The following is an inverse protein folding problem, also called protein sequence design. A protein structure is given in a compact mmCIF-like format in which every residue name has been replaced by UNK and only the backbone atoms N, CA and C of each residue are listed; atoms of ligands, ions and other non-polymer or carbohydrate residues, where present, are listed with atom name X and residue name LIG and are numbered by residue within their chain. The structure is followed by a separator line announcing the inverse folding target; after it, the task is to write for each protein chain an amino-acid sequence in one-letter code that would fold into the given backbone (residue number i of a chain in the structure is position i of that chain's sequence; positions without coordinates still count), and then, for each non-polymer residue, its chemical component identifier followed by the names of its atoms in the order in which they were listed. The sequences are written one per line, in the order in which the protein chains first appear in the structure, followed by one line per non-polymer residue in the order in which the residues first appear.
data_IF_170199109404
#
_entry.id   IF_170199109404
#
_cell.length_a   1.000
_cell.length_b   1.000
_cell.length_c   1.000
_cell.angle_alpha   90.00
_cell.angle_beta   90.00
_cell.angle_gamma   90.00
#
_symmetry.space_group_name_H-M   'P 1'
#
loop_
_entity.id
_entity.type
_entity.pdbx_description
1 polymer ?
#
# COMPACT_ATOMS: atom_id res chain seq x y z
N UNK A 1 -35.76 -3.03 9.93
CA UNK A 1 -37.30 -3.29 11.49
C UNK A 1 -36.23 -3.47 12.61
N UNK A 2 -36.70 -3.04 13.56
CA UNK A 2 -36.29 -3.03 14.94
C UNK A 2 -36.82 -4.65 15.32
N UNK A 3 -35.60 -5.58 16.07
CA UNK A 3 -35.88 -6.51 16.07
C UNK A 3 -37.16 -7.25 17.29
N UNK A 4 -37.75 -7.96 16.86
CA UNK A 4 -39.11 -8.84 17.58
C UNK A 4 -38.98 -8.33 19.47
N UNK A 5 -40.03 -7.28 19.23
CA UNK A 5 -40.42 -7.29 20.90
C UNK A 5 -41.38 -8.52 20.64
N UNK A 6 -40.70 -9.82 21.40
CA UNK A 6 -41.38 -10.43 22.14
C UNK A 6 -42.45 -9.99 23.34
N UNK A 7 -43.98 -9.40 23.03
CA UNK A 7 -44.45 -9.05 23.73
C UNK A 7 -45.69 -10.26 24.11
N UNK A 8 -45.04 -10.85 26.09
CA UNK A 8 -45.89 -11.90 26.22
C UNK A 8 -47.53 -11.28 26.25
N UNK A 9 -47.93 -12.76 25.88
CA UNK A 9 -49.58 -12.84 25.59
C UNK A 9 -50.34 -12.34 26.60
N UNK A 10 -50.19 -12.35 28.16
CA UNK A 10 -50.74 -11.19 28.68
C UNK A 10 -51.16 -9.74 28.74
N UNK A 11 -50.03 -9.38 28.13
CA UNK A 11 -50.27 -7.65 27.82
C UNK A 11 -50.54 -7.52 26.89
N UNK A 12 -50.96 -8.42 25.51
CA UNK A 12 -51.82 -8.12 24.61
C UNK A 12 -53.36 -8.72 24.72
N UNK A 13 -53.91 -9.74 25.79
CA UNK A 13 -54.86 -10.29 26.38
C UNK A 13 -55.06 -8.58 27.16
N UNK A 14 -54.57 -8.11 28.12
CA UNK A 14 -54.37 -7.31 28.71
C UNK A 14 -55.12 -5.51 27.74
N UNK A 15 -54.24 -5.48 26.87
CA UNK A 15 -54.32 -4.17 25.77
C UNK A 15 -55.87 -4.43 25.11
N UNK A 16 -55.99 -5.73 24.32
CA UNK A 16 -57.65 -6.09 23.86
C UNK A 16 -58.52 -5.66 24.73
N UNK A 17 -58.79 -6.21 26.21
CA UNK A 17 -59.58 -6.13 27.42
C UNK A 17 -60.06 -4.56 27.77
N UNK A 18 -58.64 -3.78 27.70
CA UNK A 18 -58.57 -2.11 27.72
C UNK A 18 -59.09 -1.42 26.54
N UNK A 19 -58.98 -1.89 25.46
CA UNK A 19 -59.51 -1.73 24.48
C UNK A 19 -61.11 -1.25 24.02
N UNK A 20 -61.08 -3.05 24.47
CA UNK A 20 -62.79 -3.08 23.91
C UNK A 20 -63.96 -2.44 25.47
N UNK A 21 -63.18 -2.12 26.17
CA UNK A 21 -63.67 -1.18 27.70
C UNK A 21 -63.54 0.27 27.00
N UNK A 22 -62.45 0.63 26.74
CA UNK A 22 -62.47 2.43 26.52
C UNK A 22 -62.17 2.62 25.17
N UNK A 23 -62.30 1.87 24.12
CA UNK A 23 -62.38 2.35 22.78
C UNK A 23 -60.70 2.83 22.55
N UNK A 24 -59.74 2.57 23.33
CA UNK A 24 -58.13 3.16 23.07
C UNK A 24 -57.88 2.33 23.40
N UNK A 25 -56.19 2.52 22.79
CA UNK A 25 -55.15 1.87 23.54
C UNK A 25 -54.62 2.56 25.03
N UNK A 26 -53.81 1.62 25.77
CA UNK A 26 -53.11 2.35 27.00
C UNK A 26 -52.05 3.51 26.34
N UNK A 27 -52.05 4.06 27.16
CA UNK A 27 -50.64 4.94 26.99
C UNK A 27 -50.15 4.93 27.93
N UNK A 28 -48.73 4.35 28.01
CA UNK A 28 -48.13 4.43 29.07
C UNK A 28 -47.29 5.31 29.45
N UNK A 29 -47.01 5.91 30.47
CA UNK A 29 -46.38 7.23 30.95
C UNK A 29 -44.89 6.58 31.31
N UNK A 30 -44.54 5.67 31.38
CA UNK A 30 -43.34 4.43 31.84
C UNK A 30 -41.73 4.97 30.96
N UNK A 31 -41.26 6.37 31.84
CA UNK A 31 -40.13 6.73 31.07
C UNK A 31 -40.48 8.68 30.87
N UNK A 32 -41.50 8.91 31.16
CA UNK A 32 -41.77 10.35 31.12
C UNK A 32 -41.13 11.37 32.43
N UNK A 33 -41.24 10.68 33.37
CA UNK A 33 -40.39 11.43 34.91
C UNK A 33 -38.98 11.25 34.93
N UNK A 34 -38.22 12.14 33.92
CA UNK A 34 -36.92 12.42 34.35
C UNK A 34 -36.79 13.03 35.48
N UNK A 35 -36.62 12.35 36.57
CA UNK A 35 -36.79 12.98 38.31
C UNK A 35 -35.31 13.77 38.51
N UNK A 36 -34.50 13.66 37.53
CA UNK A 36 -32.93 14.31 37.28
C UNK A 36 -32.71 14.96 36.44
N UNK A 37 -32.44 15.89 36.24
CA UNK A 37 -31.46 16.60 34.83
C UNK A 37 -30.22 16.24 34.55
N UNK A 38 -30.18 15.59 33.75
CA UNK A 38 -28.54 14.83 33.23
C UNK A 38 -27.93 15.85 33.05
N UNK A 39 -26.52 15.68 34.12
CA UNK A 39 -25.45 16.88 34.10
C UNK A 39 -24.90 17.02 32.67
N UNK A 40 -25.02 16.04 31.62
CA UNK A 40 -24.79 16.90 30.33
C UNK A 40 -25.62 17.70 29.76
N UNK A 41 -26.61 18.34 30.53
CA UNK A 41 -27.76 19.60 30.22
C UNK A 41 -27.02 20.92 31.33
N UNK A 42 -26.08 20.52 32.03
CA UNK A 42 -25.73 21.75 33.18
C UNK A 42 -24.43 22.41 32.23
N UNK A 43 -24.68 23.54 32.22
CA UNK A 43 -23.92 24.58 31.13
C UNK A 43 -22.24 24.88 32.23
N UNK A 44 -22.13 24.62 33.46
CA UNK A 44 -20.91 24.88 34.11
C UNK A 44 -20.70 23.32 34.02
N UNK A 45 -21.29 22.47 34.21
CA UNK A 45 -20.54 21.24 34.07
C UNK A 45 -19.70 20.77 32.70
N UNK A 46 -20.73 20.99 31.37
CA UNK A 46 -19.87 21.14 30.43
C UNK A 46 -19.10 21.97 29.76
N UNK A 47 -18.92 23.32 30.35
CA UNK A 47 -17.45 24.03 30.39
C UNK A 47 -16.26 23.72 30.72
N UNK A 48 -16.60 22.91 31.85
CA UNK A 48 -15.35 22.20 32.32
C UNK A 48 -15.03 21.22 31.89
N UNK A 49 -15.82 20.55 31.41
CA UNK A 49 -15.34 19.22 30.37
C UNK A 49 -14.91 19.74 29.34
N UNK A 50 -15.42 20.74 28.95
CA UNK A 50 -15.06 21.04 27.16
C UNK A 50 -13.47 21.58 27.68
N UNK A 51 -13.32 22.11 28.70
CA UNK A 51 -11.70 23.01 29.04
C UNK A 51 -10.92 22.26 28.93
N UNK A 52 -11.14 20.86 29.92
CA UNK A 52 -10.36 19.63 29.87
C UNK A 52 -9.88 19.08 28.89
N UNK A 53 -11.19 19.07 27.87
CA UNK A 53 -10.91 18.84 26.50
C UNK A 53 -10.22 18.93 25.62
N UNK A 54 -10.14 20.27 25.61
CA UNK A 54 -9.53 21.67 25.14
C UNK A 54 -7.88 21.56 25.26
N UNK A 55 -7.77 21.24 26.87
CA UNK A 55 -6.02 21.78 27.30
C UNK A 55 -5.34 20.57 27.00
N UNK A 56 -5.96 19.00 26.69
CA UNK A 56 -5.08 18.22 25.94
C UNK A 56 -4.85 17.99 24.51
N UNK A 57 -3.58 17.32 24.50
CA UNK A 57 -3.21 16.96 23.48
C UNK A 57 -3.96 16.08 22.58
N UNK A 58 -4.19 15.72 21.50
CA UNK A 58 -4.80 15.34 20.50
C UNK A 58 -4.86 13.42 20.68
N UNK A 59 -3.55 13.35 20.76
CA UNK A 59 -3.40 11.46 21.06
C UNK A 59 -3.11 11.59 22.67
N UNK A 60 -3.80 12.52 23.73
CA UNK A 60 -4.38 11.63 24.61
C UNK A 60 -6.11 11.62 24.66
N UNK A 61 -7.06 13.05 23.85
CA UNK A 61 -8.34 12.87 24.18
C UNK A 61 -8.84 11.24 23.87
N UNK A 62 -9.45 10.46 24.76
CA UNK A 62 -9.86 9.19 24.55
C UNK A 62 -11.23 9.26 25.80
N UNK A 63 -12.06 8.38 24.92
CA UNK A 63 -13.25 8.14 26.01
C UNK A 63 -13.21 7.69 27.59
N UNK A 64 -11.67 6.74 27.61
CA UNK A 64 -11.68 6.14 28.93
C UNK A 64 -10.42 7.61 29.89
N UNK A 65 -10.06 8.26 29.10
CA UNK A 65 -9.05 8.88 29.92
C UNK A 65 -10.40 10.57 30.40
N UNK A 66 -11.26 10.39 29.68
CA UNK A 66 -12.08 11.57 29.81
C UNK A 66 -12.98 10.96 31.35
N UNK A 67 -13.25 9.82 30.94
CA UNK A 67 -14.31 9.12 32.13
C UNK A 67 -13.33 9.29 33.23
N UNK A 68 -12.33 8.70 33.09
CA UNK A 68 -11.19 8.98 34.07
C UNK A 68 -11.34 10.15 34.97
N UNK A 69 -11.26 11.13 33.99
CA UNK A 69 -10.99 12.65 34.90
C UNK A 69 -12.69 12.85 35.52
N UNK A 70 -13.57 12.66 34.89
CA UNK A 70 -15.28 13.01 35.23
C UNK A 70 -15.33 12.56 36.25
N UNK A 71 -14.95 10.72 36.96
CA UNK A 71 -15.29 10.42 38.22
C UNK A 71 -14.14 10.47 38.65
N UNK A 72 -12.93 11.02 38.69
CA UNK A 72 -11.86 11.07 40.16
C UNK A 72 -11.84 13.04 40.37
N UNK A 73 -12.12 13.64 39.11
CA UNK A 73 -12.32 15.03 39.37
C UNK A 73 -13.68 16.14 39.41
N UNK A 74 -14.39 15.74 37.65
CA UNK A 74 -15.26 16.74 37.57
C UNK A 74 -16.80 16.53 38.92
N UNK A 75 -16.99 15.19 38.34
CA UNK A 75 -18.18 14.95 39.26
C UNK A 75 -17.87 15.06 40.41
N UNK A 76 -17.13 14.66 41.74
CA UNK A 76 -16.82 15.05 42.94
C UNK A 76 -17.14 16.23 42.98
N UNK A 77 -16.49 17.22 42.25
CA UNK A 77 -16.13 18.53 42.45
C UNK A 77 -17.31 19.22 42.63
N UNK A 78 -18.32 18.93 41.51
CA UNK A 78 -19.57 19.57 41.37
C UNK A 78 -20.94 19.11 41.88
N UNK A 79 -20.52 17.65 42.04
CA UNK A 79 -22.11 17.28 42.84
C UNK A 79 -21.72 16.84 44.11
N UNK A 80 -20.75 16.97 45.35
CA UNK A 80 -20.04 16.20 46.31
C UNK A 80 -20.30 15.21 46.36
N UNK A 81 -20.35 14.29 45.22
CA UNK A 81 -20.43 12.51 45.59
C UNK A 81 -19.12 12.43 45.80
N UNK A 82 -19.07 11.72 46.98
CA UNK A 82 -18.15 10.73 47.30
C UNK A 82 -17.50 9.61 46.33
N UNK A 83 -18.20 8.84 45.56
CA UNK A 83 -17.74 8.16 44.24
C UNK A 83 -18.64 8.55 43.21
N UNK A 84 -18.21 8.69 41.72
CA UNK A 84 -18.82 8.62 40.95
C UNK A 84 -18.62 7.44 39.59
N UNK A 85 -19.20 6.93 39.08
CA UNK A 85 -19.13 5.86 38.43
C UNK A 85 -19.75 5.85 36.86
N UNK A 86 -19.51 6.97 36.47
CA UNK A 86 -19.43 6.80 35.14
C UNK A 86 -18.83 6.05 33.89
N UNK A 87 -19.60 5.40 33.08
CA UNK A 87 -19.06 4.46 32.40
C UNK A 87 -18.55 5.30 30.83
N UNK A 88 -17.62 4.52 29.81
CA UNK A 88 -16.54 5.30 29.28
C UNK A 88 -17.96 5.43 28.08
N UNK A 89 -18.94 4.19 27.94
CA UNK A 89 -19.83 4.77 27.01
C UNK A 89 -20.38 5.92 26.72
N UNK A 90 -21.09 6.77 28.34
CA UNK A 90 -21.25 8.01 28.71
C UNK A 90 -20.23 8.78 28.07
N UNK A 91 -19.13 8.94 29.23
CA UNK A 91 -17.89 9.90 28.41
C UNK A 91 -17.76 9.85 26.83
N UNK A 92 -18.15 8.78 26.56
CA UNK A 92 -17.99 9.08 25.06
C UNK A 92 -19.30 9.61 24.07
N UNK A 93 -20.56 9.86 24.87
CA UNK A 93 -21.45 10.76 23.95
C UNK A 93 -21.30 11.99 24.83
N UNK A 94 -20.98 11.97 25.61
CA UNK A 94 -20.55 13.89 26.06
C UNK A 94 -19.85 14.49 24.88
N UNK A 95 -18.70 13.56 25.25
CA UNK A 95 -17.71 14.06 24.09
C UNK A 95 -18.39 14.32 22.85
N UNK A 96 -19.05 13.35 22.23
CA UNK A 96 -19.69 14.07 20.92
C UNK A 96 -21.15 14.99 20.80
N UNK A 97 -21.34 15.23 22.37
CA UNK A 97 -22.11 16.20 22.66
C UNK A 97 -21.06 17.90 22.67
N UNK A 98 -20.35 17.69 22.99
CA UNK A 98 -19.19 18.63 23.20
C UNK A 98 -18.47 19.10 21.52
N UNK A 99 -18.93 18.48 20.48
CA UNK A 99 -18.32 18.63 19.45
C UNK A 99 -17.47 17.59 18.81
N UNK A 100 -16.61 16.54 20.12
CA UNK A 100 -15.84 15.39 19.92
C UNK A 100 -16.17 14.32 18.95
N UNK A 101 -15.69 14.36 17.80
CA UNK A 101 -16.70 12.81 17.67
C UNK A 101 -14.61 12.02 16.97
N UNK A 102 -15.17 10.55 16.96
CA UNK A 102 -13.82 9.98 16.26
C UNK A 102 -14.14 9.80 15.25
N UNK A 103 -13.12 10.17 13.93
CA UNK A 103 -13.63 10.18 13.09
C UNK A 103 -11.95 9.54 11.91
N UNK A 104 -12.21 9.19 11.08
CA UNK A 104 -10.77 8.85 10.64
C UNK A 104 -10.74 10.71 9.32
N UNK A 105 -9.61 10.68 9.44
CA UNK A 105 -8.70 11.89 8.64
C UNK A 105 -9.10 11.41 7.12
N UNK A 106 -10.06 12.15 6.34
CA UNK A 106 -10.23 11.22 5.24
C UNK A 106 -9.55 11.55 4.47
N UNK A 107 -8.41 11.29 4.14
CA UNK A 107 -7.35 11.54 2.56
C UNK A 107 -8.57 10.38 1.42
N UNK A 108 -9.07 11.65 0.69
CA UNK A 108 -9.46 10.50 -0.34
C UNK A 108 -8.37 9.47 -1.07
N UNK A 109 -8.89 7.98 -1.17
CA UNK A 109 -8.11 6.68 -1.80
C UNK A 109 -8.40 7.39 -3.61
N UNK A 110 -7.18 7.39 -4.42
CA UNK A 110 -7.22 7.62 -5.68
C UNK A 110 -7.62 6.28 -6.18
N UNK A 111 -9.08 6.59 -6.90
CA UNK A 111 -9.86 5.34 -7.51
C UNK A 111 -10.13 5.99 -9.01
N UNK A 112 -8.59 6.11 -9.63
CA UNK A 112 -8.94 6.69 -11.30
C UNK A 112 -8.17 5.29 -11.58
N UNK A 113 -8.84 5.33 -12.91
CA UNK A 113 -8.62 4.10 -14.14
C UNK A 113 -8.59 2.36 -13.22
N UNK A 114 -8.86 2.03 -11.86
CA UNK A 114 -9.06 0.66 -11.68
C UNK A 114 -9.73 -0.07 -12.56
N UNK A 115 -11.21 0.31 -12.95
CA UNK A 115 -11.72 -0.19 -13.95
C UNK A 115 -11.52 0.04 -15.36
N UNK A 116 -10.97 0.72 -15.93
CA UNK A 116 -10.27 0.23 -17.23
C UNK A 116 -10.03 -0.59 -18.05
N UNK A 117 -10.71 -1.28 -19.18
CA UNK A 117 -10.64 -2.37 -19.58
C UNK A 117 -9.18 -3.23 -19.59
N UNK A 118 -8.24 -2.22 -19.54
CA UNK A 118 -6.80 -3.18 -20.07
C UNK A 118 -6.33 -3.30 -18.39
N UNK A 119 -6.95 -2.73 -17.49
CA UNK A 119 -6.24 -3.09 -16.04
C UNK A 119 -7.72 -3.82 -15.65
N UNK A 120 -8.69 -4.19 -16.07
CA UNK A 120 -9.52 -5.14 -15.68
C UNK A 120 -9.01 -6.45 -16.49
N UNK A 121 -8.54 -6.50 -17.97
CA UNK A 121 -8.29 -7.73 -18.60
C UNK A 121 -6.76 -7.96 -18.27
N UNK A 122 -6.08 -7.18 -17.38
CA UNK A 122 -4.94 -7.31 -17.11
C UNK A 122 -5.10 -8.42 -15.51
N UNK A 123 -5.99 -7.69 -14.60
CA UNK A 123 -6.37 -8.72 -13.40
C UNK A 123 -6.75 -9.95 -13.48
N UNK A 124 -7.59 -10.19 -15.01
CA UNK A 124 -8.43 -11.39 -15.13
C UNK A 124 -7.39 -11.99 -15.54
N UNK A 125 -6.46 -11.82 -16.02
CA UNK A 125 -4.89 -13.21 -17.18
C UNK A 125 -4.67 -13.33 -15.09
N UNK A 126 -4.08 -12.42 -14.53
CA UNK A 126 -3.47 -12.64 -13.19
C UNK A 126 -4.01 -13.53 -12.41
N UNK A 127 -5.65 -13.68 -12.17
CA UNK A 127 -6.70 -13.95 -11.48
C UNK A 127 -6.46 -16.14 -12.24
N UNK A 128 -6.24 -15.86 -12.99
CA UNK A 128 -6.43 -17.29 -14.01
C UNK A 128 -5.06 -18.00 -14.04
N UNK A 129 -3.93 -17.40 -13.82
CA UNK A 129 -2.78 -17.67 -13.72
C UNK A 129 -2.49 -17.94 -12.36
N UNK A 130 -2.92 -17.16 -11.28
CA UNK A 130 -3.19 -17.50 -10.11
C UNK A 130 -3.36 -18.67 -9.59
N UNK A 131 -5.13 -18.69 -9.95
CA UNK A 131 -5.71 -19.70 -9.17
C UNK A 131 -5.17 -21.28 -10.24
N UNK A 132 -4.71 -21.24 -11.48
CA UNK A 132 -3.92 -22.57 -11.71
C UNK A 132 -3.09 -22.92 -11.03
N UNK A 133 -2.39 -21.96 -10.47
CA UNK A 133 -1.06 -22.28 -9.56
C UNK A 133 -1.04 -22.28 -8.17
N UNK A 134 -2.46 -21.77 -7.64
CA UNK A 134 -2.92 -22.57 -6.77
C UNK A 134 -3.53 -24.03 -6.08
N UNK A 135 -3.60 -24.68 -7.12
CA UNK A 135 -3.76 -26.08 -7.25
C UNK A 135 -2.52 -26.96 -6.69
N UNK A 136 -1.29 -25.82 -6.87
CA UNK A 136 -0.07 -26.47 -5.62
C UNK A 136 0.19 -26.20 -4.62
N UNK A 137 -0.64 -24.95 -4.45
CA UNK A 137 -0.31 -24.46 -3.15
C UNK A 137 -0.83 -25.03 -1.96
N UNK A 138 -0.27 -24.95 -1.17
CA UNK A 138 -1.02 -25.53 0.28
C UNK A 138 -1.50 -23.94 0.57
N UNK A 139 -3.12 -24.62 1.32
CA UNK A 139 -3.71 -23.42 2.38
C UNK A 139 -3.66 -23.96 3.87
N UNK A 140 -4.21 -22.62 4.40
CA UNK A 140 -4.20 -22.86 5.59
C UNK A 140 -5.63 -22.26 6.24
N UNK A 141 -6.33 -23.64 7.56
CA UNK A 141 -7.55 -22.90 7.77
C UNK A 141 -7.97 -22.94 9.18
N UNK A 142 -8.71 -22.77 9.59
CA UNK A 142 -9.01 -22.84 11.58
C UNK A 142 -8.24 -22.30 12.27
N UNK A 143 -8.82 -22.33 13.68
CA UNK A 143 -7.72 -21.16 14.70
C UNK A 143 -6.11 -21.72 14.52
N UNK A 144 -5.82 -22.81 14.54
CA UNK A 144 -4.73 -23.24 14.64
C UNK A 144 -3.88 -23.02 13.27
N UNK A 145 -4.42 -22.77 11.77
CA UNK A 145 -4.02 -22.45 10.71
C UNK A 145 -3.32 -23.81 10.38
N UNK A 146 -4.09 -24.74 10.62
CA UNK A 146 -3.86 -26.12 10.11
C UNK A 146 -4.08 -26.30 8.21
N UNK A 147 -2.78 -27.09 7.55
CA UNK A 147 -3.13 -27.45 6.37
C UNK A 147 -4.77 -28.08 5.95
N UNK A 148 -4.61 -27.29 4.79
CA UNK A 148 -5.92 -27.95 4.04
C UNK A 148 -5.25 -28.86 3.08
N UNK A 149 -5.94 -30.14 2.90
CA UNK A 149 -5.38 -31.27 2.87
C UNK A 149 -5.93 -31.26 0.61
N UNK A 150 -5.58 -31.04 0.00
CA UNK A 150 -6.11 -30.64 -1.82
C UNK A 150 -5.93 -32.11 -2.03
N UNK A 151 -7.03 -32.30 -2.64
CA UNK A 151 -7.58 -33.85 -3.25
C UNK A 151 -6.55 -33.92 -3.89
N UNK A 152 -5.33 -33.53 -4.92
CA UNK A 152 -5.04 -33.07 -6.12
C UNK A 152 -3.63 -33.45 -5.54
N UNK A 153 -3.03 -34.99 -5.18
CA UNK A 153 -1.40 -34.82 -5.66
C UNK A 153 -0.59 -34.76 -7.05
N UNK A 154 -0.27 -34.33 -7.92
CA UNK A 154 -0.04 -33.76 -8.94
C UNK A 154 1.53 -34.68 -8.49
N UNK A 155 2.51 -35.21 -9.42
CA UNK A 155 3.95 -35.20 -9.41
C UNK A 155 4.89 -34.37 -9.53
N UNK A 156 4.19 -32.88 -9.61
CA UNK A 156 4.54 -31.68 -9.72
C UNK A 156 5.03 -31.02 -8.64
N UNK A 157 6.16 -30.40 -8.40
CA UNK A 157 6.55 -29.96 -7.27
C UNK A 157 5.93 -28.84 -6.77
N UNK A 158 5.51 -29.00 -5.45
CA UNK A 158 5.02 -28.05 -4.66
C UNK A 158 5.25 -26.14 -5.22
N UNK A 159 4.23 -25.57 -4.94
CA UNK A 159 4.50 -24.16 -4.86
C UNK A 159 4.24 -23.60 -3.30
N UNK A 160 5.21 -22.71 -3.36
CA UNK A 160 5.01 -21.78 -2.49
C UNK A 160 4.57 -20.53 -2.33
N UNK A 161 3.87 -19.83 -1.96
CA UNK A 161 3.41 -18.81 -1.97
C UNK A 161 4.23 -17.56 -1.75
N UNK A 162 5.30 -16.58 -2.04
CA UNK A 162 6.15 -15.75 -1.22
C UNK A 162 5.50 -14.37 -1.62
N UNK A 163 4.78 -13.40 -0.31
CA UNK A 163 4.35 -12.04 -0.81
C UNK A 163 5.77 -10.87 -0.49
N UNK A 164 5.73 -9.44 -1.34
CA UNK A 164 6.53 -9.07 -0.75
C UNK A 164 6.33 -7.64 -0.70
N UNK A 165 6.45 -6.29 0.21
CA UNK A 165 6.12 -5.00 -0.04
C UNK A 165 7.17 -4.50 0.81
N UNK A 166 6.80 -3.30 0.79
CA UNK A 166 8.02 -2.17 1.79
C UNK A 166 6.67 -1.26 2.50
N UNK A 167 7.13 -1.21 3.35
CA UNK A 167 6.50 -0.53 4.57
C UNK A 167 7.37 0.98 5.26
N UNK A 168 7.11 2.07 5.17
CA UNK A 168 7.13 3.36 5.67
C UNK A 168 6.71 3.74 7.34
N UNK A 169 7.68 3.71 8.19
CA UNK A 169 7.02 4.12 9.53
C UNK A 169 7.52 5.26 10.19
N UNK A 170 6.68 5.90 10.07
CA UNK A 170 7.12 7.41 10.57
C UNK A 170 7.25 7.70 12.35
N UNK A 171 8.44 8.09 13.35
CA UNK A 171 8.52 8.57 14.20
C UNK A 171 6.79 9.55 14.65
N UNK A 172 6.34 10.62 14.42
CA UNK A 172 5.06 11.02 14.70
C UNK A 172 4.19 10.60 14.06
N UNK A 173 3.73 9.35 13.60
CA UNK A 173 2.77 8.29 12.94
C UNK A 173 1.72 8.40 14.23
N UNK A 174 0.36 9.29 14.18
CA UNK A 174 -0.25 9.40 15.51
C UNK A 174 -1.57 8.81 14.67
N UNK A 175 -1.35 7.64 13.39
CA UNK A 175 -2.17 6.79 12.74
C UNK A 175 -3.49 7.61 12.58
N UNK A 176 -3.79 8.78 11.96
CA UNK A 176 -4.13 9.72 11.69
C UNK A 176 -6.00 9.32 12.00
N UNK A 177 -5.68 9.04 13.37
CA UNK A 177 -7.25 9.15 13.93
C UNK A 177 -7.22 10.06 15.55
N UNK A 178 -8.43 10.92 15.36
CA UNK A 178 -8.23 11.69 16.54
C UNK A 178 -9.75 12.26 16.84
N UNK A 179 -9.91 12.79 17.83
CA UNK A 179 -11.28 13.34 18.45
C UNK A 179 -10.54 14.94 17.77
N UNK A 180 -11.15 14.92 16.88
CA UNK A 180 -11.04 16.72 16.00
C UNK A 180 -12.29 17.46 16.92
N UNK A 181 -12.18 18.51 17.25
CA UNK A 181 -13.16 19.58 17.03
C UNK A 181 -14.21 19.77 16.44
N UNK A 182 -15.01 19.75 16.31
CA UNK A 182 -15.93 20.49 15.11
C UNK A 182 -15.53 21.58 14.30
N UNK A 183 -15.49 22.89 15.67
CA UNK A 183 -15.26 24.23 15.13
C UNK A 183 -13.86 24.78 15.28
N UNK A 184 -13.04 23.32 15.72
CA UNK A 184 -11.45 24.38 15.30
C UNK A 184 -10.50 23.07 15.41
N UNK A 185 -9.66 23.31 14.07
CA UNK A 185 -9.22 21.84 13.76
C UNK A 185 -7.83 22.27 14.14
N UNK A 186 -6.99 20.80 14.84
CA UNK A 186 -5.40 21.19 15.43
C UNK A 186 -4.89 21.14 14.23
N UNK A 187 -4.28 21.88 14.18
CA UNK A 187 -3.12 22.45 13.11
C UNK A 187 -1.70 21.26 13.80
N UNK A 188 -1.46 20.23 12.51
CA UNK A 188 -0.49 19.79 13.03
C UNK A 188 1.37 20.14 12.41
N UNK A 189 2.00 19.70 13.53
CA UNK A 189 3.44 20.24 13.10
C UNK A 189 3.61 19.33 11.76
N UNK A 190 4.62 20.48 10.93
CA UNK A 190 4.77 20.27 9.36
C UNK A 190 6.27 19.22 8.90
N UNK A 191 5.60 17.55 9.17
CA UNK A 191 6.39 16.87 9.36
C UNK A 191 5.73 15.43 10.27
N UNK A 192 6.01 14.23 9.69
CA UNK A 192 5.88 12.82 10.35
C UNK A 192 6.96 12.61 10.88
N UNK A 193 8.21 13.34 11.35
CA UNK A 193 9.35 13.38 11.76
C UNK A 193 10.58 12.39 11.47
N UNK A 194 11.14 11.83 11.95
CA UNK A 194 12.13 10.57 11.05
C UNK A 194 11.66 9.38 10.92
N UNK A 195 11.73 8.95 9.43
CA UNK A 195 11.55 7.60 8.95
C UNK A 195 12.01 6.66 8.85
N UNK A 196 11.69 5.28 9.05
CA UNK A 196 12.40 4.09 8.66
C UNK A 196 11.43 3.28 7.73
N UNK A 197 12.09 2.57 6.44
CA UNK A 197 11.38 1.78 5.43
C UNK A 197 11.80 0.62 5.92
N UNK A 198 11.07 -0.20 6.05
CA UNK A 198 10.83 -1.83 5.66
C UNK A 198 10.68 -2.61 4.65
N UNK A 199 11.24 -3.71 3.93
CA UNK A 199 11.32 -4.48 3.46
C UNK A 199 11.09 -5.96 3.32
N UNK A 200 10.69 -6.93 3.45
CA UNK A 200 10.32 -8.11 4.04
C UNK A 200 9.65 -8.78 2.83
N UNK A 201 9.68 -10.23 2.84
CA UNK A 201 9.02 -11.45 2.54
C UNK A 201 8.38 -12.10 3.33
N UNK A 202 7.16 -12.46 2.52
CA UNK A 202 6.29 -13.41 3.83
C UNK A 202 5.78 -14.89 3.02
N UNK A 203 5.67 -15.88 3.34
CA UNK A 203 4.73 -16.76 2.66
C UNK A 203 3.42 -16.98 4.22
N UNK A 204 2.68 -17.72 3.52
CA UNK A 204 1.64 -18.03 4.58
C UNK A 204 2.54 -19.52 5.33
N UNK A 205 3.02 -19.95 5.22
CA UNK A 205 3.46 -21.23 5.76
C UNK A 205 3.52 -21.03 7.60
N UNK A 206 5.01 -19.90 7.38
CA UNK A 206 5.60 -19.52 8.29
C UNK A 206 5.82 -18.03 8.64
N UNK A 207 5.46 -17.04 7.56
CA UNK A 207 5.52 -15.68 7.33
C UNK A 207 7.04 -15.24 7.34
N UNK A 208 7.77 -14.77 7.92
CA UNK A 208 9.14 -14.62 7.21
C UNK A 208 9.99 -14.85 7.05
N UNK A 209 10.65 -14.99 5.86
CA UNK A 209 11.87 -16.09 5.31
C UNK A 209 13.09 -15.63 6.12
N UNK A 210 13.77 -16.23 6.58
CA UNK A 210 15.20 -16.61 7.12
C UNK A 210 16.28 -17.43 6.79
N UNK A 211 17.18 -17.05 7.19
CA UNK A 211 18.59 -17.38 6.77
C UNK A 211 19.13 -18.02 8.34
N UNK A 212 20.05 -19.39 8.21
CA UNK A 212 20.78 -19.40 9.45
C UNK A 212 21.96 -19.34 9.69
N UNK A 213 22.39 -17.78 10.19
CA UNK A 213 23.67 -17.57 10.31
C UNK A 213 24.40 -18.22 11.59
N UNK A 214 25.52 -18.64 11.29
CA UNK A 214 26.15 -19.02 12.46
C UNK A 214 25.27 -19.81 13.95
N UNK A 215 24.32 -20.47 12.99
CA UNK A 215 23.03 -20.96 14.25
C UNK A 215 22.16 -20.37 14.85
N UNK A 216 22.01 -18.94 14.36
CA UNK A 216 21.24 -17.88 14.63
C UNK A 216 20.31 -17.75 13.24
N UNK A 217 19.02 -17.63 13.89
CA UNK A 217 18.01 -17.60 12.83
C UNK A 217 18.02 -15.79 12.54
N UNK A 218 18.29 -15.70 10.68
CA UNK A 218 18.09 -14.01 10.84
C UNK A 218 17.53 -13.59 9.46
N UNK A 219 16.21 -12.91 9.88
CA UNK A 219 15.28 -12.82 9.17
C UNK A 219 16.08 -11.78 7.53
N UNK A 220 15.26 -11.78 6.84
CA UNK A 220 15.87 -11.43 5.10
C UNK A 220 15.20 -10.29 4.66
N UNK A 221 14.69 -9.76 6.14
CA UNK A 221 14.06 -8.09 6.42
C UNK A 221 15.35 -7.41 6.17
N UNK A 222 14.73 -6.45 5.44
CA UNK A 222 15.91 -5.03 5.20
C UNK A 222 15.02 -3.80 5.70
N UNK A 223 16.23 -2.98 6.38
CA UNK A 223 15.73 -1.45 6.69
C UNK A 223 16.64 -0.01 6.49
N UNK A 224 15.37 0.54 6.33
CA UNK A 224 16.52 1.95 5.82
C UNK A 224 15.68 3.11 5.85
N UNK A 225 16.83 3.87 7.05
CA UNK A 225 16.92 5.35 7.21
C UNK A 225 16.57 6.25 6.28
N UNK A 226 15.16 6.30 5.76
CA UNK A 226 14.92 7.37 4.95
C UNK A 226 15.27 8.72 4.90
N UNK A 227 15.49 9.27 3.74
CA UNK A 227 16.40 10.56 3.84
C UNK A 227 17.33 10.99 3.18
N UNK A 228 17.02 12.54 2.56
CA UNK A 228 18.73 12.72 1.50
C UNK A 228 19.82 12.83 2.92
N UNK A 229 19.51 13.39 3.73
CA UNK A 229 20.07 13.62 5.11
C UNK A 229 20.91 12.58 5.89
N UNK A 230 19.92 11.20 5.74
CA UNK A 230 20.04 9.63 6.41
C UNK A 230 20.42 9.16 5.23
N UNK A 231 20.40 7.69 4.87
CA UNK A 231 21.02 6.48 3.80
C UNK A 231 19.85 6.76 2.76
N UNK A 232 19.28 7.60 2.42
CA UNK A 232 18.98 7.85 0.86
C UNK A 232 17.36 7.30 1.07
N UNK A 233 17.12 6.94 -0.29
CA UNK A 233 15.87 6.51 -0.48
C UNK A 233 15.94 4.68 -0.95
N UNK A 234 14.71 3.86 -0.70
CA UNK A 234 15.09 2.73 -1.55
C UNK A 234 15.36 2.71 -3.09
N UNK A 235 15.94 1.84 -3.64
CA UNK A 235 15.84 2.09 -4.79
C UNK A 235 15.54 0.26 -5.40
N UNK A 236 15.31 0.04 -6.98
CA UNK A 236 15.39 -1.57 -7.08
C UNK A 236 17.23 -2.32 -6.90
N UNK A 237 18.05 -1.36 -7.35
CA UNK A 237 19.13 -2.17 -6.93
C UNK A 237 19.23 -2.61 -5.11
N UNK A 238 18.64 -2.02 -4.29
CA UNK A 238 18.10 -2.54 -2.71
C UNK A 238 17.40 -3.58 -2.86
N UNK A 239 16.74 -3.89 -3.61
CA UNK A 239 15.79 -4.86 -3.84
C UNK A 239 16.50 -6.42 -4.31
N UNK A 240 16.92 -6.20 -5.61
CA UNK A 240 17.74 -6.97 -5.83
C UNK A 240 18.67 -7.81 -5.48
N UNK A 241 19.42 -6.88 -4.93
CA UNK A 241 20.44 -7.42 -3.63
C UNK A 241 19.76 -7.86 -2.73
N UNK A 242 18.57 -7.93 -1.90
CA UNK A 242 17.83 -8.53 -1.12
C UNK A 242 17.89 -9.85 -1.63
N UNK A 243 16.77 -9.73 -2.96
CA UNK A 243 16.78 -10.85 -3.39
C UNK A 243 17.39 -12.10 -3.73
N UNK A 244 18.72 -11.15 -4.64
CA UNK A 244 20.22 -12.18 -4.62
C UNK A 244 20.54 -12.84 -3.61
N UNK A 245 20.99 -11.87 -2.60
CA UNK A 245 22.00 -12.17 -1.70
C UNK A 245 21.58 -12.94 -0.27
N UNK A 246 19.94 -12.67 -0.19
CA UNK A 246 19.38 -13.28 1.01
C UNK A 246 17.91 -14.39 0.86
N UNK A 247 16.95 -13.71 0.22
CA UNK A 247 15.63 -14.31 -0.04
C UNK A 247 15.99 -15.72 -0.89
N UNK A 248 16.88 -15.70 -1.98
CA UNK A 248 16.83 -17.34 -2.73
C UNK A 248 17.52 -17.83 -2.11
N UNK A 249 18.14 -17.81 -1.07
CA UNK A 249 18.77 -18.63 -0.31
C UNK A 249 17.63 -19.55 0.88
N UNK A 250 17.45 -18.26 1.27
CA UNK A 250 16.24 -18.52 2.38
C UNK A 250 15.13 -19.52 1.86
N UNK A 251 14.44 -19.14 0.79
CA UNK A 251 13.54 -19.98 0.08
C UNK A 251 14.30 -21.22 -0.53
N UNK A 252 15.49 -21.66 -0.53
CA UNK A 252 15.91 -22.84 -0.77
C UNK A 252 16.02 -23.32 0.21
N UNK A 253 16.81 -23.38 1.30
CA UNK A 253 16.95 -23.33 2.65
C UNK A 253 15.24 -24.24 3.37
N UNK A 254 14.34 -23.25 3.48
CA UNK A 254 13.15 -23.44 4.10
C UNK A 254 11.92 -24.09 3.05
N UNK A 255 12.23 -24.29 2.15
CA UNK A 255 11.73 -25.09 0.99
C UNK A 255 12.06 -25.98 0.04
N UNK A 256 12.77 -27.23 0.56
CA UNK A 256 14.03 -27.65 -0.34
C UNK A 256 13.05 -28.73 -1.58
N UNK A 257 13.13 -28.35 -2.69
CA UNK A 257 12.24 -29.00 -3.94
C UNK A 257 11.28 -28.45 -4.00
N UNK A 258 10.93 -26.97 -3.85
CA UNK A 258 9.16 -26.44 -4.67
C UNK A 258 9.81 -25.57 -4.81
N UNK A 259 9.04 -25.36 -6.06
CA UNK A 259 8.64 -23.96 -6.50
C UNK A 259 8.41 -22.62 -6.05
N UNK A 260 8.96 -21.28 -5.72
CA UNK A 260 8.54 -20.52 -5.26
C UNK A 260 7.97 -19.48 -6.37
N UNK A 261 6.89 -19.27 -6.09
CA UNK A 261 5.88 -18.28 -6.74
C UNK A 261 5.98 -16.59 -5.67
N UNK A 262 7.11 -15.52 -6.55
CA UNK A 262 7.11 -14.23 -5.85
C UNK A 262 6.14 -13.29 -6.50
N UNK A 263 5.63 -12.60 -5.60
CA UNK A 263 4.37 -11.70 -6.53
C UNK A 263 5.06 -10.36 -5.62
N UNK A 264 5.45 -9.13 -6.18
CA UNK A 264 5.51 -8.03 -5.66
C UNK A 264 4.62 -6.88 -6.64
N UNK A 265 4.21 -5.93 -5.84
CA UNK A 265 3.32 -4.87 -6.36
C UNK A 265 4.27 -4.17 -7.75
N UNK A 266 2.97 -3.66 -8.70
CA UNK A 266 3.47 -2.75 -9.77
C UNK A 266 4.30 -1.02 -9.45
N UNK A 267 4.86 -1.24 -8.94
CA UNK A 267 6.30 -0.33 -8.32
C UNK A 267 7.11 0.41 -9.21
N UNK A 268 7.21 2.05 -9.47
CA UNK A 268 8.21 1.81 -10.19
C UNK A 268 9.19 1.69 -10.35
N UNK A 269 9.97 1.45 -8.76
CA UNK A 269 11.18 0.44 -8.69
C UNK A 269 10.95 -0.47 -8.60
N UNK A 270 10.27 -1.59 -8.64
CA UNK A 270 10.05 -2.99 -9.28
C UNK A 270 9.87 -2.95 -11.12
N UNK A 271 9.51 -2.17 -11.37
CA UNK A 271 9.61 -2.02 -12.91
C UNK A 271 10.75 -1.40 -13.43
N UNK A 272 11.89 -0.79 -12.49
CA UNK A 272 13.18 -0.35 -13.17
C UNK A 272 14.25 -0.98 -13.69
N UNK A 273 14.60 -0.73 -15.34
CA UNK A 273 15.47 -1.31 -16.18
C UNK A 273 16.87 -0.85 -15.04
N UNK A 274 17.72 -2.62 -15.80
CA UNK A 274 19.28 -2.29 -15.35
C UNK A 274 19.70 -0.61 -16.01
N UNK A 275 20.82 -0.45 -15.27
CA UNK A 275 21.46 0.67 -15.39
C UNK A 275 21.81 1.15 -16.97
N UNK A 276 22.34 -0.24 -17.55
CA UNK A 276 22.92 -0.71 -18.34
C UNK A 276 21.91 -1.34 -19.58
N UNK A 277 20.74 -1.15 -19.24
CA UNK A 277 19.70 -1.69 -20.03
C UNK A 277 19.49 -1.01 -21.64
N UNK A 278 19.39 -1.72 -22.83
CA UNK A 278 19.39 -1.12 -24.00
C UNK A 278 17.99 -0.44 -23.99
N UNK A 279 18.14 1.22 -23.38
CA UNK A 279 16.68 2.32 -23.79
C UNK A 279 17.09 2.97 -24.45
N UNK A 280 16.62 3.56 -25.83
CA UNK A 280 16.99 4.65 -27.26
C UNK A 280 16.34 6.01 -25.84
N UNK A 281 15.25 5.93 -24.79
CA UNK A 281 15.68 7.08 -23.80
C UNK A 281 16.70 7.31 -23.49
N UNK A 282 17.75 6.75 -22.89
CA UNK A 282 18.88 6.57 -22.06
C UNK A 282 20.07 7.11 -23.51
N UNK A 283 19.49 7.13 -24.58
CA UNK A 283 20.74 7.69 -25.60
C UNK A 283 20.70 8.74 -26.36
N UNK A 284 22.01 9.60 -26.52
CA UNK A 284 21.98 10.86 -26.80
C UNK A 284 22.15 10.65 -28.40
N UNK A 285 21.72 11.68 -29.11
CA UNK A 285 21.98 11.59 -30.50
C UNK A 285 23.26 11.87 -30.93
N UNK A 286 24.15 11.71 -30.43
CA UNK A 286 26.13 11.53 -30.34
C UNK A 286 26.33 11.23 -29.59
N UNK A 287 28.13 10.76 -29.76
CA UNK A 287 28.78 10.09 -28.80
C UNK A 287 29.09 10.82 -27.76
N UNK A 288 29.47 10.49 -26.46
CA UNK A 288 29.85 10.58 -25.26
C UNK A 288 28.97 11.96 -24.72
N UNK A 289 29.41 12.19 -23.46
CA UNK A 289 28.67 13.17 -22.75
C UNK A 289 28.12 12.25 -21.73
N UNK A 290 26.61 12.65 -20.76
CA UNK A 290 25.92 12.11 -19.36
C UNK A 290 25.78 11.20 -20.13
N UNK A 291 25.47 10.63 -20.90
CA UNK A 291 24.33 9.05 -21.65
C UNK A 291 24.52 8.11 -21.18
N UNK A 292 23.85 6.55 -20.65
CA UNK A 292 24.25 5.76 -20.10
C UNK A 292 25.20 4.95 -20.86
N UNK A 293 25.78 4.06 -20.33
CA UNK A 293 26.82 3.24 -20.99
C UNK A 293 25.90 2.18 -21.06
N UNK A 294 25.38 2.07 -22.31
CA UNK A 294 24.94 0.29 -22.45
C UNK A 294 25.41 -1.00 -22.84
N UNK A 295 24.42 -1.92 -22.76
CA UNK A 295 25.49 -3.37 -22.46
C UNK A 295 25.06 -3.72 -24.67
N UNK A 296 25.27 -4.43 -24.63
CA UNK A 296 25.90 -4.61 -26.63
C UNK A 296 24.42 -4.75 -26.82
N UNK A 297 23.67 -4.75 -27.75
CA UNK A 297 22.56 -5.09 -28.35
C UNK A 297 22.94 -6.01 -29.87
N UNK A 298 21.94 -6.74 -30.35
CA UNK A 298 22.31 -7.47 -31.27
C UNK A 298 21.56 -6.85 -32.96
N UNK A 299 22.71 -6.63 -34.28
CA UNK A 299 22.13 -5.97 -35.43
C UNK A 299 20.87 -7.26 -36.01
N UNK A 300 20.49 -6.56 -37.08
CA UNK A 300 19.49 -7.44 -37.51
C UNK A 300 19.56 -8.52 -37.76
N UNK A 301 21.34 -9.07 -38.52
CA UNK A 301 21.77 -10.18 -38.61
C UNK A 301 21.99 -11.39 -37.41
N UNK A 302 21.93 -10.40 -36.73
CA UNK A 302 21.63 -11.65 -35.12
C UNK A 302 22.85 -11.17 -34.77
N UNK A 303 24.24 -10.69 -35.24
CA UNK A 303 25.71 -10.45 -34.98
C UNK A 303 25.75 -9.50 -33.32
N UNK A 304 27.27 -9.10 -32.83
CA UNK A 304 26.86 -8.80 -31.71
C UNK A 304 26.78 -6.93 -32.43
N UNK A 305 26.01 -5.80 -31.56
CA UNK A 305 26.44 -4.53 -31.70
C UNK A 305 26.80 -4.16 -30.27
N UNK A 306 28.37 -3.51 -30.06
CA UNK A 306 28.70 -2.91 -29.69
C UNK A 306 28.16 -1.78 -29.33
N UNK A 307 27.55 -1.22 -28.15
CA UNK A 307 27.04 0.55 -27.38
C UNK A 307 28.20 1.62 -27.17
N UNK A 308 29.45 1.15 -27.19
CA UNK A 308 30.19 1.74 -26.98
C UNK A 308 31.55 0.98 -27.78
N UNK A 309 32.42 2.56 -27.68
CA UNK A 309 33.68 2.51 -28.92
C UNK A 309 34.39 2.06 -28.35
N UNK A 310 34.91 0.96 -29.17
CA UNK A 310 36.45 0.03 -29.08
C UNK A 310 37.39 0.92 -28.98
N UNK A 311 38.70 0.58 -28.60
CA UNK A 311 39.72 0.82 -27.82
C UNK A 311 40.39 1.68 -28.94
N UNK A 312 40.09 1.14 -30.36
CA UNK A 312 40.98 1.63 -31.47
C UNK A 312 40.21 2.91 -32.45
N UNK A 313 39.43 3.36 -31.72
CA UNK A 313 38.34 4.43 -32.35
C UNK A 313 38.84 5.46 -31.65
N UNK A 314 38.76 6.83 -32.20
CA UNK A 314 39.30 7.90 -31.52
C UNK A 314 38.38 8.34 -30.41
N UNK A 315 36.84 8.03 -30.55
CA UNK A 315 35.79 8.05 -29.14
C UNK A 315 36.02 7.04 -28.35
N UNK A 316 37.64 6.30 -28.24
CA UNK A 316 37.31 4.73 -27.32
C UNK A 316 37.13 5.54 -25.89
N UNK A 317 35.95 3.80 -25.35
CA UNK A 317 35.30 4.08 -24.24
C UNK A 317 34.52 5.13 -24.03
N UNK A 318 33.94 6.19 -24.83
CA UNK A 318 32.65 6.49 -25.32
C UNK A 318 31.38 6.12 -25.33
N UNK A 319 30.40 6.21 -24.80
CA UNK A 319 29.31 5.80 -25.24
C UNK A 319 29.00 6.50 -26.66
N UNK A 320 28.47 5.15 -27.82
CA UNK A 320 28.26 5.68 -29.14
C UNK A 320 26.31 6.05 -29.28
N UNK A 321 26.30 6.97 -29.76
CA UNK A 321 25.24 7.56 -29.80
C UNK A 321 24.20 7.31 -30.43
N UNK A 322 22.59 7.68 -30.94
CA UNK A 322 21.81 7.08 -31.63
C UNK A 322 22.38 6.89 -33.24
N UNK A 323 22.88 7.99 -33.86
CA UNK A 323 23.59 8.61 -34.56
C UNK A 323 24.26 7.38 -35.37
N UNK A 324 25.29 6.94 -34.15
CA UNK A 324 26.09 5.62 -34.87
C UNK A 324 25.41 4.43 -34.97
N UNK A 325 24.79 4.12 -33.72
CA UNK A 325 23.98 2.63 -33.82
C UNK A 325 23.20 2.80 -34.70
N UNK A 326 22.47 3.61 -35.01
CA UNK A 326 21.26 3.43 -36.14
C UNK A 326 22.01 3.00 -37.21
N UNK A 327 23.36 4.01 -37.78
CA UNK A 327 23.81 4.03 -39.04
C UNK A 327 24.51 2.07 -39.02
N UNK A 328 25.14 2.18 -38.09
CA UNK A 328 25.62 0.64 -38.38
C UNK A 328 24.33 -0.72 -38.40
N UNK A 329 23.28 0.35 -37.85
CA UNK A 329 22.00 -0.91 -38.43
C UNK A 329 21.66 -0.20 -39.98
N UNK A 330 22.18 0.62 -40.55
CA UNK A 330 21.62 0.71 -41.98
C UNK A 330 20.51 2.18 -42.56
N UNK A 331 20.30 2.93 -40.94
CA UNK A 331 19.63 4.03 -40.98
C UNK A 331 20.62 5.43 -40.66
N UNK A 332 20.63 5.78 -42.19
CA UNK A 332 21.37 7.06 -41.44
C UNK A 332 20.38 8.18 -41.69
N UNK A 333 20.32 8.74 -40.58
CA UNK A 333 19.97 9.73 -39.88
C UNK A 333 19.69 10.94 -41.12
N UNK A 334 20.73 11.20 -40.90
CA UNK A 334 21.01 12.41 -41.73
C UNK A 334 20.30 12.32 -43.35
N UNK A 335 20.65 11.07 -44.15
CA UNK A 335 20.13 11.22 -45.52
C UNK A 335 18.43 10.96 -44.91
N UNK A 336 18.18 10.09 -43.94
CA UNK A 336 16.55 10.53 -43.33
C UNK A 336 15.81 11.70 -42.89
N UNK A 337 17.08 12.41 -42.86
CA UNK A 337 16.63 13.91 -42.40
C UNK A 337 15.76 14.22 -40.80
N UNK A 338 15.88 12.71 -39.83
CA UNK A 338 15.20 12.76 -38.43
C UNK A 338 16.10 13.47 -37.56
N UNK A 339 15.06 13.95 -36.26
CA UNK A 339 15.67 14.85 -35.30
C UNK A 339 15.92 13.56 -34.33
N UNK A 340 16.43 14.33 -33.05
CA UNK A 340 16.46 13.45 -32.50
C UNK A 340 15.19 12.59 -31.84
N UNK A 341 14.65 13.55 -31.18
CA UNK A 341 13.20 13.60 -30.85
C UNK A 341 12.32 14.22 -31.73
N UNK A 342 11.02 13.50 -31.71
CA UNK A 342 9.59 13.85 -32.26
C UNK A 342 8.65 15.01 -31.11
N UNK A 343 7.48 15.41 -31.58
CA UNK A 343 6.61 15.94 -30.72
C UNK A 343 5.83 14.85 -30.00
N UNK A 344 5.56 14.04 -30.40
CA UNK A 344 5.09 12.70 -29.86
C UNK A 344 5.67 11.84 -29.04
N UNK A 345 5.48 12.80 -27.73
CA UNK A 345 6.28 11.42 -26.49
C UNK A 345 6.28 10.43 -26.27
N UNK A 346 4.85 9.91 -26.48
CA UNK A 346 3.77 8.60 -25.89
C UNK A 346 3.70 7.23 -26.76
N UNK A 347 4.60 7.78 -27.94
CA UNK A 347 4.10 6.49 -28.82
C UNK A 347 4.55 5.20 -28.15
N UNK A 348 3.54 4.17 -28.57
CA UNK A 348 3.53 2.51 -28.46
C UNK A 348 4.64 2.28 -29.54
N UNK A 349 5.94 1.80 -29.05
CA UNK A 349 7.12 1.63 -30.16
C UNK A 349 7.05 -0.14 -29.90
N UNK A 350 6.26 -0.91 -28.97
CA UNK A 350 6.19 -2.34 -28.38
C UNK A 350 6.14 -2.90 -29.63
N UNK A 351 5.07 -2.17 -30.70
CA UNK A 351 4.69 -3.39 -31.80
C UNK A 351 4.36 -2.79 -32.92
N UNK A 352 4.28 -3.30 -34.14
CA UNK A 352 4.29 -2.72 -35.10
C UNK A 352 5.69 -2.46 -36.42
N UNK A 353 5.45 -2.00 -37.38
CA UNK A 353 6.64 -1.69 -38.05
C UNK A 353 7.96 -0.58 -37.31
N UNK A 354 8.54 -0.50 -37.80
CA UNK A 354 9.92 0.09 -37.82
C UNK A 354 9.79 1.97 -37.98
N UNK A 355 9.25 2.48 -36.42
CA UNK A 355 8.72 3.96 -36.58
C UNK A 355 9.85 5.12 -36.92
N UNK A 356 10.14 6.04 -38.44
CA UNK A 356 10.76 6.78 -38.94
C UNK A 356 11.37 8.17 -38.49
N UNK A 357 10.12 8.25 -37.48
CA UNK A 357 9.57 9.71 -37.42
C UNK A 357 10.68 10.27 -36.73
N UNK A 358 11.56 9.67 -35.88
CA UNK A 358 13.13 10.70 -35.23
C UNK A 358 13.77 9.28 -34.78
N UNK A 359 15.05 9.49 -34.44
CA UNK A 359 15.75 9.01 -34.17
C UNK A 359 15.64 8.12 -33.06
N UNK A 360 15.04 8.40 -32.06
CA UNK A 360 14.47 7.63 -30.55
C UNK A 360 13.29 6.42 -31.18
N UNK A 361 12.41 7.09 -31.99
CA UNK A 361 11.80 5.98 -31.93
C UNK A 361 11.85 4.47 -33.11
N UNK A 362 13.03 5.42 -34.18
CA UNK A 362 13.65 4.05 -35.12
C UNK A 362 14.07 3.25 -34.05
N UNK A 363 14.95 3.90 -33.11
CA UNK A 363 15.77 2.85 -32.36
C UNK A 363 14.78 2.09 -31.00
N UNK A 364 14.05 2.57 -30.60
CA UNK A 364 12.98 1.72 -29.66
C UNK A 364 11.84 0.92 -30.57
N UNK A 365 11.87 0.89 -31.70
CA UNK A 365 10.91 -0.05 -32.77
C UNK A 365 12.13 -0.68 -33.23
N UNK A 366 13.07 -0.70 -32.55
CA UNK A 366 14.42 -2.04 -33.17
C UNK A 366 14.13 -3.24 -31.83
N UNK A 367 13.81 -4.81 -32.73
CA UNK A 367 13.04 -6.46 -32.11
C UNK A 367 14.34 -6.13 -30.58
N UNK A 368 15.61 -5.97 -30.84
CA UNK A 368 16.19 -6.71 -29.65
C UNK A 368 15.92 -5.28 -28.13
N UNK A 369 15.39 -4.07 -29.21
CA UNK A 369 14.75 -3.24 -27.95
C UNK A 369 13.59 -2.76 -27.35
N UNK A 370 13.11 -3.79 -28.58
CA UNK A 370 12.01 -4.22 -27.83
C UNK A 370 11.62 -5.43 -26.75
N UNK A 371 12.44 -5.88 -26.85
CA UNK A 371 12.52 -7.56 -26.20
C UNK A 371 12.68 -6.91 -24.81
N UNK A 372 13.47 -6.06 -24.63
CA UNK A 372 13.92 -5.15 -23.17
C UNK A 372 12.32 -4.98 -22.79
N UNK A 373 11.92 -4.64 -23.08
CA UNK A 373 10.30 -3.88 -22.63
C UNK A 373 9.67 -4.67 -22.66
N UNK A 374 9.62 -5.68 -22.64
CA UNK A 374 8.65 -6.47 -22.61
C UNK A 374 9.04 -7.70 -21.65
N UNK A 375 10.23 -7.72 -21.26
CA UNK A 375 10.34 -9.13 -20.32
C UNK A 375 10.41 -8.82 -18.59
N UNK A 376 9.52 -7.34 -18.53
CA UNK A 376 9.30 -6.86 -17.20
C UNK A 376 8.09 -6.22 -17.06
N UNK A 377 6.94 -6.33 -18.15
CA UNK A 377 5.63 -5.78 -18.12
C UNK A 377 4.50 -6.89 -17.63
#
# INVERSE_FOLDING_TARGET
MPAKLNRHARTIQFWARHFETSGALPVFLRGKHQKTESLMHDEDFMAKCAEWLHAQLPNQRSPQRFQRHLNMEVIPLLTGALEANLSESTARRWMQHIGYRYELWKKNVYTDGHEREDVTACRERFCKLFLSLAERMKFYSGEDMATVDLLTATNEPEIVWITHDESVFYANDDGNKGWPQIDNHDLHKKGRGCSIMVSDFLCPCHGRLFNMVNNVMTYTTRTLHVGKNNEGYWTCEHMIKQVQDEVISAFGDMHPGAMGLFTFDQSTNHAAFTSDALRASNMGLRPGGAQALLRPGRLPGGSPQGMVFDDNHPHRGEAKGLQQVLLERGYDIKLLKMSHTCKEANIDTSHGPIRMCCARHCMASQDEVRSYSTHFR
#
